data_IF_267812389102
#
_entry.id   IF_267812389102
#
_cell.length_a   1.000
_cell.length_b   1.000
_cell.length_c   1.000
_cell.angle_alpha   90.00
_cell.angle_beta   90.00
_cell.angle_gamma   90.00
#
_symmetry.space_group_name_H-M   'P 1'
#
loop_
_entity.id
_entity.type
_entity.pdbx_description
1 polymer ?
#
# COMPACT_ATOMS: atom_id res chain seq x y z
N UNK A 1 38.21 13.98 -53.51
CA UNK A 1 37.94 14.73 -51.78
C UNK A 1 37.73 13.68 -51.16
N UNK A 2 38.20 13.14 -50.34
CA UNK A 2 38.06 12.10 -49.39
C UNK A 2 37.46 12.43 -47.53
N UNK A 3 36.49 11.91 -47.58
CA UNK A 3 35.42 12.01 -46.43
C UNK A 3 35.59 11.09 -45.98
N UNK A 4 36.60 11.40 -44.87
CA UNK A 4 36.81 10.43 -43.68
C UNK A 4 35.58 10.11 -42.86
N UNK A 5 34.87 8.64 -42.95
CA UNK A 5 34.31 8.25 -41.79
C UNK A 5 34.38 8.04 -40.70
N UNK A 6 34.24 9.38 -39.44
CA UNK A 6 34.96 9.00 -38.44
C UNK A 6 34.28 7.71 -37.71
N UNK A 7 34.18 6.64 -37.53
CA UNK A 7 33.74 5.60 -37.22
C UNK A 7 35.21 5.56 -35.68
N UNK A 8 34.04 6.21 -34.33
CA UNK A 8 35.10 5.92 -32.81
C UNK A 8 34.96 4.42 -32.79
N UNK A 9 36.29 3.58 -32.76
CA UNK A 9 36.41 2.35 -32.54
C UNK A 9 36.87 2.36 -30.87
N UNK A 10 36.18 1.89 -30.10
CA UNK A 10 36.35 1.72 -28.67
C UNK A 10 37.46 0.89 -28.31
N UNK A 11 38.94 0.60 -27.82
CA UNK A 11 39.69 0.06 -27.88
C UNK A 11 39.36 -0.85 -26.76
N UNK A 12 40.13 -2.71 -27.01
CA UNK A 12 39.53 -3.18 -25.81
C UNK A 12 39.67 -3.45 -24.38
N UNK A 13 40.34 -2.59 -24.21
CA UNK A 13 41.04 -2.18 -22.58
C UNK A 13 39.98 -1.00 -22.18
N UNK A 14 39.46 0.01 -23.30
CA UNK A 14 37.97 1.15 -22.91
C UNK A 14 36.95 -0.13 -22.38
N UNK A 15 37.15 -1.00 -23.58
CA UNK A 15 35.54 -1.80 -22.95
C UNK A 15 35.50 -2.47 -21.57
N UNK A 16 37.13 -3.40 -21.22
CA UNK A 16 37.04 -4.15 -20.33
C UNK A 16 37.04 -3.09 -19.13
N UNK A 17 37.06 -1.85 -18.88
CA UNK A 17 37.03 -1.01 -18.22
C UNK A 17 36.15 -0.58 -17.29
N UNK A 18 35.27 -0.35 -18.73
CA UNK A 18 33.61 -0.29 -19.03
C UNK A 18 33.00 -2.04 -18.13
N UNK A 19 33.47 -2.79 -18.75
CA UNK A 19 32.87 -4.30 -18.10
C UNK A 19 33.15 -4.43 -17.52
N UNK A 20 34.19 -4.63 -16.23
CA UNK A 20 34.55 -4.88 -15.02
C UNK A 20 33.56 -4.01 -13.87
N UNK A 21 33.18 -3.21 -13.56
CA UNK A 21 32.42 -3.43 -12.73
C UNK A 21 31.17 -3.61 -12.99
N UNK A 22 30.59 -3.75 -14.21
CA UNK A 22 29.20 -4.22 -14.26
C UNK A 22 29.25 -5.35 -13.63
N UNK A 23 30.61 -6.58 -14.11
CA UNK A 23 30.57 -8.31 -13.80
C UNK A 23 30.68 -7.89 -12.21
N UNK A 24 31.64 -7.15 -11.52
CA UNK A 24 31.30 -6.85 -10.12
C UNK A 24 30.17 -7.01 -9.69
N UNK A 25 29.73 -6.11 -10.68
CA UNK A 25 27.69 -5.39 -9.61
C UNK A 25 26.87 -6.98 -9.99
N UNK A 26 27.08 -7.65 -11.00
CA UNK A 26 26.30 -8.52 -11.63
C UNK A 26 26.70 -10.06 -10.43
N UNK A 27 27.92 -10.21 -9.96
CA UNK A 27 27.97 -10.79 -8.81
C UNK A 27 27.95 -10.42 -7.77
N UNK A 28 27.89 -9.30 -7.35
CA UNK A 28 27.26 -8.87 -6.25
C UNK A 28 25.93 -8.92 -5.50
N UNK A 29 25.46 -8.79 -7.08
CA UNK A 29 23.46 -9.02 -7.27
C UNK A 29 23.03 -10.33 -7.24
N UNK A 30 24.05 -11.39 -7.81
CA UNK A 30 24.00 -12.98 -7.47
C UNK A 30 24.05 -13.44 -6.13
N UNK A 31 25.04 -13.28 -5.53
CA UNK A 31 25.35 -13.53 -4.21
C UNK A 31 23.95 -12.74 -3.28
N UNK A 32 23.64 -11.63 -3.31
CA UNK A 32 22.62 -11.04 -2.85
C UNK A 32 21.29 -11.84 -3.14
N UNK A 33 21.21 -11.69 -3.94
CA UNK A 33 20.36 -12.93 -4.53
C UNK A 33 19.94 -14.00 -3.88
N UNK A 34 21.13 -15.40 -3.86
CA UNK A 34 21.19 -16.19 -3.07
C UNK A 34 21.39 -16.45 -1.69
N UNK A 35 21.56 -15.50 -0.74
CA UNK A 35 21.13 -14.95 0.04
C UNK A 35 19.58 -14.99 0.56
N UNK A 36 19.12 -14.13 0.05
CA UNK A 36 17.94 -14.30 0.09
C UNK A 36 16.94 -15.35 0.00
N UNK A 37 17.25 -16.01 -0.98
CA UNK A 37 16.18 -17.52 -1.56
C UNK A 37 16.85 -18.23 -0.12
N UNK A 38 17.65 -18.42 0.86
CA UNK A 38 18.51 -18.83 2.18
C UNK A 38 17.52 -18.66 2.76
N UNK A 39 17.37 -16.80 3.01
CA UNK A 39 16.71 -16.67 4.36
C UNK A 39 14.83 -16.87 3.90
N UNK A 40 14.81 -16.86 2.71
CA UNK A 40 13.24 -17.39 2.10
C UNK A 40 12.95 -18.88 2.62
N UNK A 41 14.06 -19.64 2.52
CA UNK A 41 13.82 -21.02 3.25
C UNK A 41 13.44 -21.42 4.23
N UNK A 42 14.54 -20.49 5.10
CA UNK A 42 14.86 -20.49 6.33
C UNK A 42 13.28 -20.50 7.27
N UNK A 43 12.39 -19.17 6.49
CA UNK A 43 11.21 -18.37 7.14
C UNK A 43 9.88 -19.38 6.48
N UNK A 44 10.34 -20.32 5.43
CA UNK A 44 9.43 -20.95 5.20
C UNK A 44 9.23 -22.41 5.99
N UNK A 45 10.33 -22.58 6.24
CA UNK A 45 10.57 -23.29 7.59
C UNK A 45 9.87 -23.47 8.88
N UNK A 46 10.51 -22.18 9.06
CA UNK A 46 9.77 -21.95 10.72
C UNK A 46 8.94 -21.65 10.73
N UNK A 47 7.91 -21.08 9.34
CA UNK A 47 6.18 -20.70 9.45
C UNK A 47 6.19 -22.34 9.69
N UNK A 48 6.38 -23.14 8.86
CA UNK A 48 5.68 -24.26 9.03
C UNK A 48 5.99 -25.38 10.50
N UNK A 49 7.12 -24.99 10.54
CA UNK A 49 7.04 -25.82 12.23
C UNK A 49 6.44 -25.20 13.15
N UNK A 50 5.89 -23.75 12.63
CA UNK A 50 5.03 -23.67 13.93
C UNK A 50 3.58 -23.58 13.73
N UNK A 51 3.57 -23.67 12.35
CA UNK A 51 1.89 -24.59 11.97
C UNK A 51 1.48 -25.47 12.54
N UNK A 52 2.82 -26.72 12.67
CA UNK A 52 2.45 -28.10 12.87
C UNK A 52 2.24 -27.86 14.30
N UNK A 53 3.71 -27.43 15.40
CA UNK A 53 2.97 -26.84 16.57
C UNK A 53 1.76 -26.35 16.80
N UNK A 54 1.18 -25.51 15.99
CA UNK A 54 -0.27 -25.03 16.52
C UNK A 54 -1.20 -26.66 16.48
N UNK A 55 -1.29 -27.53 15.18
CA UNK A 55 -2.30 -28.06 14.46
C UNK A 55 -2.13 -29.48 16.12
N UNK A 56 -0.80 -30.14 16.49
CA UNK A 56 -0.19 -30.50 17.22
C UNK A 56 -1.32 -30.49 18.88
N UNK A 57 -1.69 -28.77 18.82
CA UNK A 57 -2.16 -28.42 20.04
C UNK A 57 -3.91 -28.59 20.59
N UNK A 58 -4.32 -29.13 19.17
CA UNK A 58 -6.06 -28.68 19.16
C UNK A 58 -6.71 -30.00 20.02
N UNK A 59 -5.50 -31.32 19.34
CA UNK A 59 -6.45 -32.39 20.09
C UNK A 59 -7.00 -32.91 21.24
N UNK A 60 -6.13 -31.99 22.37
CA UNK A 60 -5.92 -32.17 23.46
C UNK A 60 -6.94 -31.50 24.35
N UNK A 61 -8.39 -31.13 23.89
CA UNK A 61 -9.09 -30.48 24.34
C UNK A 61 -10.85 -31.01 24.97
N UNK A 62 -11.19 -32.16 24.58
CA UNK A 62 -12.30 -32.75 24.52
C UNK A 62 -12.97 -33.53 25.53
N UNK A 63 -13.18 -33.28 26.89
CA UNK A 63 -14.53 -34.34 27.58
C UNK A 63 -14.31 -34.10 28.88
N UNK A 64 -15.57 -32.98 29.42
CA UNK A 64 -16.30 -32.97 30.50
C UNK A 64 -16.91 -31.55 30.55
N UNK A 65 -18.12 -31.73 31.43
CA UNK A 65 -19.34 -32.60 31.33
C UNK A 65 -20.62 -31.86 31.08
N UNK A 66 -21.84 -32.76 31.18
CA UNK A 66 -23.19 -32.53 31.60
C UNK A 66 -23.81 -32.36 33.28
N UNK A 67 -24.61 -31.20 33.51
CA UNK A 67 -25.92 -30.26 32.77
C UNK A 67 -26.29 -29.56 33.76
N UNK A 68 -27.32 -29.19 33.86
CA UNK A 68 -28.27 -27.91 33.32
C UNK A 68 -29.11 -27.30 35.27
N UNK A 69 -30.04 -26.48 34.83
CA UNK A 69 -30.86 -25.63 35.81
C UNK A 69 -30.34 -24.17 35.31
N UNK A 70 -31.64 -23.04 35.33
CA UNK A 70 -32.52 -22.98 34.93
C UNK A 70 -33.39 -21.77 36.35
N UNK A 71 -34.27 -20.54 35.77
CA UNK A 71 -34.74 -19.29 36.77
C UNK A 71 -34.02 -18.82 37.34
N UNK A 72 -34.64 -17.76 37.66
CA UNK A 72 -36.12 -16.67 36.99
C UNK A 72 -35.53 -15.32 37.61
N UNK A 73 -36.24 -14.71 37.03
CA UNK A 73 -36.47 -13.01 37.38
C UNK A 73 -35.40 -12.07 37.55
N UNK A 74 -35.86 -10.40 37.61
CA UNK A 74 -36.55 -9.77 37.16
C UNK A 74 -36.58 -8.64 36.30
N UNK A 75 -36.91 -7.50 36.12
CA UNK A 75 -36.84 -6.26 35.72
C UNK A 75 -35.67 -5.03 37.11
N UNK A 76 -35.36 -4.10 36.29
CA UNK A 76 -35.14 -3.17 35.53
C UNK A 76 -33.92 -2.57 35.37
N UNK A 77 -33.40 -1.85 34.80
CA UNK A 77 -34.33 -0.45 33.84
C UNK A 77 -32.67 0.16 32.99
N UNK A 78 -33.35 0.09 31.89
CA UNK A 78 -32.06 1.36 30.77
C UNK A 78 -32.25 0.91 29.64
N UNK A 79 -32.18 2.59 29.04
CA UNK A 79 -31.88 3.24 27.61
C UNK A 79 -31.86 2.31 26.22
N UNK A 80 -32.30 2.35 24.75
CA UNK A 80 -32.55 1.76 24.08
C UNK A 80 -31.59 2.20 23.31
N UNK A 81 -30.13 2.00 22.66
CA UNK A 81 -29.65 2.19 21.14
C UNK A 81 -29.58 1.38 20.34
N UNK A 82 -30.53 1.51 19.78
CA UNK A 82 -31.20 0.33 18.40
C UNK A 82 -29.71 0.79 17.65
N UNK A 83 -28.84 0.24 17.31
CA UNK A 83 -28.32 0.09 15.80
C UNK A 83 -28.69 -1.10 14.69
N UNK A 84 -29.35 -0.76 13.56
CA UNK A 84 -29.50 -1.55 12.06
C UNK A 84 -29.12 -0.33 11.32
N UNK A 85 -28.50 -0.62 10.46
CA UNK A 85 -28.13 -2.09 9.33
C UNK A 85 -27.05 -2.06 8.69
N UNK A 86 -26.50 -2.73 8.66
CA UNK A 86 -25.55 -3.12 7.61
C UNK A 86 -23.95 -2.15 7.04
N UNK A 87 -23.03 -3.08 7.83
CA UNK A 87 -22.13 -3.56 6.18
C UNK A 87 -22.18 -4.72 6.87
N UNK A 88 -21.45 -5.40 5.47
CA UNK A 88 -21.50 -6.72 5.15
C UNK A 88 -20.31 -7.37 5.88
N UNK A 89 -20.17 -8.87 6.70
CA UNK A 89 -19.40 -9.35 6.92
C UNK A 89 -18.71 -9.78 5.45
N UNK A 90 -18.02 -9.09 4.81
CA UNK A 90 -16.81 -9.65 4.02
C UNK A 90 -15.77 -10.50 4.48
N UNK A 91 -15.39 -11.77 4.45
CA UNK A 91 -14.14 -12.47 4.82
C UNK A 91 -13.10 -11.45 5.00
N UNK A 92 -12.12 -11.45 6.18
CA UNK A 92 -11.42 -10.61 6.49
C UNK A 92 -9.89 -11.43 5.78
N UNK A 93 -10.11 -10.65 4.03
CA UNK A 93 -8.35 -10.86 3.42
C UNK A 93 -7.93 -9.82 4.31
N UNK A 94 -6.40 -10.13 4.75
CA UNK A 94 -5.97 -8.64 5.39
C UNK A 94 -5.11 -7.40 4.58
N UNK A 95 -6.38 -6.63 4.09
CA UNK A 95 -6.33 -5.15 3.48
C UNK A 95 -5.47 -4.09 4.14
N UNK A 96 -4.36 -3.74 3.63
CA UNK A 96 -3.31 -3.22 4.39
C UNK A 96 -3.38 -2.05 4.00
N UNK A 97 -3.90 -1.55 4.69
CA UNK A 97 -3.86 0.14 4.58
C UNK A 97 -2.64 1.16 4.60
N UNK A 98 -2.61 2.31 3.50
CA UNK A 98 -1.03 3.19 3.84
C UNK A 98 -1.45 4.32 3.62
N UNK A 99 -0.88 5.50 4.49
CA UNK A 99 -1.21 6.83 4.19
C UNK A 99 -0.12 7.50 3.50
N UNK A 100 -0.48 7.95 2.38
CA UNK A 100 0.62 8.69 1.04
C UNK A 100 0.24 10.13 1.30
N UNK A 101 1.89 10.36 0.99
CA UNK A 101 1.88 12.33 0.70
C UNK A 101 1.46 12.87 -0.26
N UNK A 102 1.74 13.88 -0.42
CA UNK A 102 1.49 14.20 -1.70
C UNK A 102 2.55 13.58 -2.58
N UNK A 103 2.43 13.41 -4.34
CA UNK A 103 3.09 12.72 -5.10
C UNK A 103 3.93 13.50 -5.70
N UNK A 104 4.47 13.18 -6.66
CA UNK A 104 6.08 13.89 -6.99
C UNK A 104 5.38 14.08 -8.32
N UNK A 105 5.62 14.86 -9.36
CA UNK A 105 5.09 15.32 -10.32
C UNK A 105 4.60 14.31 -12.08
N UNK A 106 5.43 13.01 -11.72
CA UNK A 106 5.37 12.23 -12.60
C UNK A 106 4.08 11.32 -12.01
N UNK A 107 3.33 11.24 -11.06
CA UNK A 107 2.61 10.67 -10.66
C UNK A 107 2.93 9.28 -9.68
N UNK A 108 3.99 9.59 -8.72
CA UNK A 108 4.48 8.99 -7.90
C UNK A 108 4.34 9.19 -6.49
N UNK A 109 4.12 8.66 -5.85
CA UNK A 109 3.77 8.75 -4.35
C UNK A 109 5.21 7.91 -3.57
N UNK A 110 5.88 8.42 -2.35
CA UNK A 110 6.82 8.04 -1.89
C UNK A 110 6.24 6.94 -0.72
N UNK A 111 7.43 6.31 0.27
CA UNK A 111 6.86 5.21 0.91
C UNK A 111 5.79 5.72 2.02
N UNK A 112 4.86 5.00 2.03
CA UNK A 112 3.52 5.32 2.96
C UNK A 112 3.84 4.77 4.74
N UNK A 113 2.84 5.64 5.09
CA UNK A 113 3.08 5.65 6.59
C UNK A 113 1.56 4.32 7.31
N UNK A 114 1.88 3.77 8.05
CA UNK A 114 0.54 2.74 8.54
C UNK A 114 -0.39 3.50 9.41
N UNK A 115 0.23 4.89 9.54
CA UNK A 115 -1.24 5.87 9.73
C UNK A 115 -1.28 7.32 9.57
N UNK A 116 -2.32 7.54 9.30
CA UNK A 116 -2.54 9.32 8.68
C UNK A 116 -1.39 10.11 9.51
N UNK A 117 -0.34 11.01 8.96
CA UNK A 117 -0.02 11.91 9.10
C UNK A 117 0.05 13.48 8.94
N UNK A 118 -0.47 13.88 10.28
CA UNK A 118 -1.25 15.22 9.74
C UNK A 118 -0.54 16.26 9.14
N UNK A 119 -0.75 16.99 8.21
CA UNK A 119 -0.12 18.05 7.71
C UNK A 119 0.67 17.65 6.33
N UNK A 120 0.66 16.02 6.38
CA UNK A 120 1.41 15.54 5.35
C UNK A 120 0.56 14.52 4.59
N UNK A 121 -0.09 13.59 5.15
CA UNK A 121 -0.71 12.85 4.69
C UNK A 121 -1.98 13.47 3.49
N UNK A 122 -1.89 12.83 2.22
CA UNK A 122 -3.15 13.26 1.58
C UNK A 122 -4.32 12.54 0.55
N UNK A 123 -3.52 11.05 0.91
CA UNK A 123 -4.31 9.82 -0.20
C UNK A 123 -4.13 9.12 1.13
N UNK A 124 -5.41 8.10 1.21
CA UNK A 124 -5.31 6.59 1.71
C UNK A 124 -5.01 5.66 0.27
N UNK A 125 -4.35 4.58 0.46
CA UNK A 125 -4.07 3.57 0.02
C UNK A 125 -4.60 1.83 0.42
N UNK A 126 -5.60 1.18 -0.06
CA UNK A 126 -5.35 0.17 0.13
C UNK A 126 -4.88 -1.05 -0.42
N UNK A 127 -4.80 -1.66 0.29
CA UNK A 127 -3.90 -3.46 -1.18
C UNK A 127 -4.30 -4.49 -0.14
N UNK A 128 -3.77 -5.27 -0.98
CA UNK A 128 -4.76 -6.77 -0.62
C UNK A 128 -3.44 -7.61 -0.67
N UNK A 129 -2.70 -7.81 -1.84
CA UNK A 129 -1.39 -8.34 -2.61
C UNK A 129 -0.23 -7.39 -2.07
N UNK A 130 -0.62 -6.66 -1.83
CA UNK A 130 1.12 -5.51 -1.19
C UNK A 130 1.89 -4.97 -2.63
N UNK A 131 1.20 -5.53 -3.81
CA UNK A 131 1.30 -4.84 -5.82
C UNK A 131 1.07 -3.73 -5.87
N UNK A 132 -0.44 -4.21 -6.15
CA UNK A 132 -1.71 -3.17 -6.48
C UNK A 132 -2.53 -2.60 -5.45
N UNK A 133 -2.33 -1.62 -5.02
CA UNK A 133 -3.56 -0.62 -4.46
C UNK A 133 -4.48 0.27 -5.30
N UNK A 134 -5.49 0.18 -4.41
CA UNK A 134 -6.56 1.37 -4.64
C UNK A 134 -6.75 2.48 -4.05
N UNK A 135 -6.35 3.91 -4.39
CA UNK A 135 -6.47 5.15 -3.59
C UNK A 135 -7.22 6.16 -3.62
N UNK A 136 -7.71 6.68 -2.82
CA UNK A 136 -8.87 7.64 -2.39
C UNK A 136 -7.79 9.16 -1.96
N UNK A 137 -8.41 9.82 -1.92
CA UNK A 137 -7.85 11.19 -1.66
C UNK A 137 -8.92 11.54 -0.01
N UNK A 138 -8.47 12.02 1.08
CA UNK A 138 -8.64 11.96 2.46
C UNK A 138 -9.05 13.25 1.97
N UNK A 139 -10.21 12.83 2.85
CA UNK A 139 -11.33 14.25 3.44
C UNK A 139 -11.50 15.04 4.28
N UNK A 140 -10.28 14.62 5.77
CA UNK A 140 -9.96 15.07 6.76
C UNK A 140 -9.50 16.56 6.27
N UNK A 141 -9.80 17.70 7.25
CA UNK A 141 -9.40 18.78 7.03
C UNK A 141 -8.19 19.42 6.94
N UNK A 142 -6.93 19.06 7.34
CA UNK A 142 -5.87 18.50 7.32
C UNK A 142 -5.34 18.32 6.21
N UNK A 143 -5.63 17.35 5.56
CA UNK A 143 -5.48 16.62 4.07
C UNK A 143 -5.76 17.65 2.95
N UNK A 144 -7.73 18.43 3.08
CA UNK A 144 -7.70 19.17 2.39
C UNK A 144 -7.03 20.38 1.95
N UNK A 145 -6.82 20.84 3.64
CA UNK A 145 -5.69 21.98 3.51
C UNK A 145 -4.32 22.06 3.15
N UNK A 146 -3.39 20.58 3.18
CA UNK A 146 -2.20 20.64 2.74
C UNK A 146 -2.84 20.51 1.32
N UNK A 147 -3.26 19.70 0.34
CA UNK A 147 -3.79 19.91 -1.15
C UNK A 147 -3.92 21.29 -1.64
N UNK A 148 -4.65 21.65 -1.16
CA UNK A 148 -5.46 23.06 -1.46
C UNK A 148 -3.84 24.45 -1.24
N UNK A 149 -2.74 23.97 -0.22
CA UNK A 149 -1.63 24.61 -1.24
C UNK A 149 -1.19 24.65 -2.27
N UNK A 150 -1.39 23.63 -3.31
CA UNK A 150 -1.38 23.34 -4.33
C UNK A 150 -1.55 22.27 -5.61
N UNK A 151 -2.83 22.50 -5.59
CA UNK A 151 -3.70 21.79 -6.71
C UNK A 151 -2.91 20.91 -7.45
N UNK A 152 -2.46 21.66 -8.19
CA UNK A 152 -1.85 21.61 -9.52
C UNK A 152 -0.66 20.53 -9.38
N UNK A 153 0.30 20.47 -8.33
CA UNK A 153 0.86 19.71 -7.54
C UNK A 153 1.00 18.53 -6.89
N UNK A 154 -0.15 18.90 -6.43
CA UNK A 154 -0.46 17.62 -5.31
C UNK A 154 -1.59 16.51 -5.39
N UNK A 155 -2.65 17.28 -6.25
CA UNK A 155 -3.47 16.76 -6.67
C UNK A 155 -3.81 16.39 -8.58
N UNK A 156 -3.44 17.14 -9.24
CA UNK A 156 -2.99 16.95 -10.83
C UNK A 156 -2.62 15.90 -11.12
N UNK A 157 -1.40 15.73 -10.76
CA UNK A 157 -0.46 14.27 -11.13
C UNK A 157 -1.35 13.31 -10.83
N UNK A 158 -2.14 12.80 -9.59
CA UNK A 158 -2.63 11.54 -9.60
C UNK A 158 -3.94 11.98 -9.21
N UNK A 159 -4.83 12.42 -9.63
CA UNK A 159 -5.94 12.80 -9.57
C UNK A 159 -6.44 13.49 -10.86
N UNK A 160 -7.95 13.32 -11.47
CA UNK A 160 -8.29 14.28 -12.07
C UNK A 160 -9.83 14.53 -11.49
N UNK A 161 -9.91 16.29 -11.55
CA UNK A 161 -11.00 17.26 -10.72
C UNK A 161 -11.89 17.21 -11.21
N UNK A 162 -13.02 17.09 -10.40
CA UNK A 162 -14.91 17.55 -11.37
C UNK A 162 -14.91 18.70 -10.30
N UNK A 163 -15.91 19.18 -11.17
CA UNK A 163 -16.36 20.24 -10.10
C UNK A 163 -15.34 21.79 -10.02
N UNK A 164 -15.64 22.72 -9.15
CA UNK A 164 -15.37 23.76 -9.18
C UNK A 164 -14.06 23.96 -7.98
N UNK A 165 -12.48 24.30 -8.70
CA UNK A 165 -11.30 24.50 -7.87
C UNK A 165 -11.39 26.37 -7.29
N UNK A 166 -12.46 26.98 -7.47
CA UNK A 166 -12.17 28.43 -7.80
C UNK A 166 -12.66 28.68 -5.95
N UNK A 167 -12.88 27.55 -4.99
CA UNK A 167 -13.46 27.91 -3.94
C UNK A 167 -12.51 27.17 -3.14
N UNK A 168 -12.77 27.35 -1.79
CA UNK A 168 -12.11 26.43 -1.11
C UNK A 168 -12.67 24.94 -0.14
N UNK A 169 -12.65 23.85 -1.12
CA UNK A 169 -13.68 22.82 -0.80
C UNK A 169 -13.79 22.66 1.16
N UNK A 170 -15.19 22.26 1.57
CA UNK A 170 -15.33 21.71 2.83
C UNK A 170 -15.11 20.60 2.76
N UNK A 171 -15.14 19.24 2.19
CA UNK A 171 -15.34 18.53 1.45
C UNK A 171 -14.71 17.70 0.32
N UNK A 172 -14.20 16.29 0.49
CA UNK A 172 -13.88 15.71 -0.78
C UNK A 172 -14.77 14.61 -1.26
N UNK A 173 -14.75 14.75 -2.46
CA UNK A 173 -16.13 12.86 -2.28
C UNK A 173 -14.72 12.28 -3.60
N UNK A 174 -14.71 11.10 -3.25
CA UNK A 174 -13.97 10.39 -4.39
C UNK A 174 -15.01 9.56 -5.36
N UNK A 175 -15.21 10.27 -6.42
CA UNK A 175 -16.10 9.68 -7.40
C UNK A 175 -15.66 8.55 -7.82
N UNK A 176 -14.05 8.13 -8.76
CA UNK A 176 -14.02 7.01 -8.77
C UNK A 176 -11.98 6.85 -8.08
N UNK A 177 -12.00 5.38 -7.31
CA UNK A 177 -10.99 5.32 -6.97
C UNK A 177 -9.78 5.19 -7.74
N UNK A 178 -8.01 5.61 -7.41
CA UNK A 178 -7.45 5.35 -8.38
C UNK A 178 -6.73 4.15 -8.19
N UNK A 179 -5.71 3.86 -8.79
CA UNK A 179 -4.53 2.74 -8.57
C UNK A 179 -3.65 3.30 -9.03
N UNK A 180 -2.65 2.79 -8.08
CA UNK A 180 -1.66 2.61 -7.99
C UNK A 180 -0.66 1.01 -7.51
N UNK A 181 0.44 0.91 -8.41
CA UNK A 181 0.99 -0.36 -8.42
C UNK A 181 2.67 0.09 -7.77
N UNK A 182 2.59 -0.92 -6.88
CA UNK A 182 4.32 -0.69 -5.93
C UNK A 182 5.60 -1.09 -6.95
N UNK A 183 6.13 0.07 -6.77
CA UNK A 183 7.45 0.00 -7.98
C UNK A 183 8.85 0.09 -6.80
N UNK A 184 9.07 -1.34 -6.28
CA UNK A 184 10.37 -1.20 -5.80
C UNK A 184 9.74 -0.39 -4.30
N UNK A 185 10.15 0.55 -3.63
CA UNK A 185 9.67 1.35 -2.07
C UNK A 185 8.44 2.40 -2.77
N UNK A 186 8.30 2.76 -3.76
CA UNK A 186 7.02 3.56 -4.13
C UNK A 186 6.05 3.31 -4.76
N UNK A 187 5.06 3.84 -4.96
CA UNK A 187 3.88 3.71 -5.52
C UNK A 187 3.56 4.38 -6.73
N UNK A 188 3.94 3.94 -7.72
CA UNK A 188 3.61 4.25 -9.34
C UNK A 188 1.65 4.51 -9.50
N UNK A 189 1.36 5.57 -10.01
CA UNK A 189 -0.01 5.61 -9.98
C UNK A 189 -0.06 5.19 -11.71
N UNK A 190 -0.79 4.21 -12.04
CA UNK A 190 -1.65 3.57 -13.26
C UNK A 190 -2.90 3.87 -13.96
N UNK A 191 -3.95 4.22 -12.84
CA UNK A 191 -4.74 4.94 -12.95
C UNK A 191 -5.16 6.35 -12.34
N UNK A 192 -5.06 7.07 -12.48
CA UNK A 192 -6.14 8.53 -11.75
C UNK A 192 -7.29 8.47 -11.31
N UNK A 193 -7.09 8.72 -9.88
CA UNK A 193 -8.58 9.03 -9.11
C UNK A 193 -9.25 10.26 -9.78
N UNK A 194 -10.77 10.13 -9.64
CA UNK A 194 -11.81 11.44 -9.52
C UNK A 194 -12.44 11.48 -8.74
N UNK A 195 -12.16 13.28 -8.39
CA UNK A 195 -12.37 13.08 -7.12
C UNK A 195 -13.00 14.79 -7.70
N UNK A 196 -14.78 15.11 -6.68
CA UNK A 196 -15.11 16.43 -6.61
C UNK A 196 -14.76 17.00 -5.32
N UNK A 197 -14.81 18.16 -5.49
CA UNK A 197 -14.15 19.79 -4.57
C UNK A 197 -15.67 20.30 -4.18
N UNK A 198 -15.95 20.08 -2.76
CA UNK A 198 -17.42 20.78 -2.25
C UNK A 198 -17.62 21.87 -1.53
#
# INVERSE_FOLDING_TARGET
MFGNNNKRSISSEQLDELLTPIIERIDKLETASKQQVRLIATLEQQLKDVQQNINDNDDTGAHSKRTPIAKDSTVEVGETIQIPVGHETKLSSDKKTWYLPAPSSDGVFSEGSPSEQVGKSIYQLQTEDGINGQFVMLDTPDAIATAMISVSQFVKPVCRIEGNTHRLPRQIETIEEGIAQKDGNVWRVVRKAKVAFL
#
